data_IF_532763457435
#
_entry.id   IF_532763457435
#
_cell.length_a   1.000
_cell.length_b   1.000
_cell.length_c   1.000
_cell.angle_alpha   90.00
_cell.angle_beta   90.00
_cell.angle_gamma   90.00
#
_symmetry.space_group_name_H-M   'P 1'
#
loop_
_entity.id
_entity.type
_entity.pdbx_description
1 polymer ?
#
# COMPACT_ATOMS: atom_id res chain seq x y z
N UNK A 1 -54.15 9.65 -24.02
CA UNK A 1 -54.74 8.56 -22.87
C UNK A 1 -54.61 7.14 -23.36
N UNK A 2 -53.95 6.23 -23.09
CA UNK A 2 -54.20 5.22 -21.67
C UNK A 2 -53.32 5.54 -20.54
N UNK A 3 -53.74 4.92 -19.69
CA UNK A 3 -53.18 4.62 -18.38
C UNK A 3 -52.70 2.72 -18.30
N UNK A 4 -51.42 2.70 -17.52
CA UNK A 4 -50.93 1.59 -17.97
C UNK A 4 -50.51 1.39 -16.33
N UNK A 5 -51.10 0.41 -15.71
CA UNK A 5 -50.89 -0.03 -14.12
C UNK A 5 -49.72 -0.60 -13.92
N UNK A 6 -49.13 -0.25 -12.53
CA UNK A 6 -47.72 -1.16 -11.77
C UNK A 6 -48.28 -2.04 -11.62
N UNK A 7 -47.73 -3.02 -11.85
CA UNK A 7 -47.79 -4.18 -11.21
C UNK A 7 -46.22 -4.78 -9.78
N UNK A 8 -46.85 -4.36 -8.84
CA UNK A 8 -45.64 -4.53 -7.60
C UNK A 8 -45.67 -6.29 -7.35
N UNK A 9 -44.29 -6.44 -7.48
CA UNK A 9 -43.73 -7.75 -6.70
C UNK A 9 -42.60 -7.74 -5.35
N UNK A 10 -43.72 -8.35 -4.55
CA UNK A 10 -43.31 -8.78 -3.28
C UNK A 10 -42.25 -9.87 -3.60
N UNK A 11 -41.01 -9.42 -3.19
CA UNK A 11 -40.12 -10.98 -2.82
C UNK A 11 -39.94 -10.88 -1.20
N UNK A 12 -40.07 -12.02 -0.94
CA UNK A 12 -40.19 -12.46 0.56
C UNK A 12 -38.52 -12.96 0.94
N UNK A 13 -38.09 -12.52 1.76
CA UNK A 13 -36.50 -12.61 2.28
C UNK A 13 -36.37 -13.95 3.38
N UNK A 14 -35.95 -15.05 3.10
CA UNK A 14 -35.75 -16.54 4.08
C UNK A 14 -34.30 -16.05 4.73
N UNK A 15 -34.52 -15.39 5.74
CA UNK A 15 -33.32 -15.95 6.60
C UNK A 15 -32.76 -16.88 7.07
N UNK A 16 -31.60 -17.17 7.14
CA UNK A 16 -30.64 -18.59 7.20
C UNK A 16 -29.55 -18.14 8.45
N UNK A 17 -30.23 -18.58 9.42
CA UNK A 17 -28.85 -18.08 10.66
C UNK A 17 -28.28 -19.56 10.74
N UNK A 18 -27.06 -19.44 10.37
CA UNK A 18 -26.14 -20.10 10.62
C UNK A 18 -24.85 -19.80 11.80
N UNK A 19 -25.03 -21.06 12.74
CA UNK A 19 -24.29 -20.63 13.76
C UNK A 19 -22.77 -20.51 14.21
N UNK A 20 -22.44 -20.19 14.87
CA UNK A 20 -21.10 -20.04 15.54
C UNK A 20 -20.74 -21.05 16.00
N UNK A 21 -19.71 -22.10 16.20
CA UNK A 21 -18.80 -22.89 16.79
C UNK A 21 -17.48 -21.98 17.35
N UNK A 22 -17.03 -21.87 18.40
CA UNK A 22 -15.94 -21.50 19.18
C UNK A 22 -14.81 -22.76 19.36
N UNK A 23 -13.64 -22.69 18.41
CA UNK A 23 -12.54 -23.91 18.93
C UNK A 23 -11.62 -22.84 19.74
N UNK A 24 -11.36 -23.52 20.85
CA UNK A 24 -10.45 -22.46 22.10
C UNK A 24 -9.41 -23.93 21.33
N UNK A 25 -8.00 -23.58 21.20
CA UNK A 25 -6.80 -24.90 21.32
C UNK A 25 -5.89 -23.79 21.86
N UNK A 26 -5.37 -23.40 23.10
CA UNK A 26 -4.25 -23.45 24.01
C UNK A 26 -2.85 -24.43 24.11
N UNK A 27 -2.41 -24.08 23.44
CA UNK A 27 -0.74 -24.82 23.48
C UNK A 27 0.20 -24.08 24.14
N UNK A 28 0.28 -24.66 25.51
CA UNK A 28 1.65 -24.93 26.10
C UNK A 28 2.37 -25.45 25.87
N UNK A 29 3.83 -24.48 25.47
CA UNK A 29 4.95 -24.32 24.93
C UNK A 29 5.92 -24.81 26.14
N UNK A 30 6.61 -26.40 26.46
CA UNK A 30 7.42 -26.16 27.54
C UNK A 30 9.01 -25.60 27.32
N UNK A 31 9.28 -24.61 28.77
CA UNK A 31 11.20 -24.21 28.22
C UNK A 31 11.57 -25.36 28.93
N UNK A 32 12.83 -25.61 28.08
CA UNK A 32 13.98 -26.60 29.00
C UNK A 32 14.99 -25.79 29.77
N UNK A 33 15.32 -27.00 30.55
CA UNK A 33 16.04 -26.39 31.73
C UNK A 33 17.53 -26.23 31.42
N UNK A 34 18.55 -25.25 31.84
CA UNK A 34 19.68 -25.24 32.01
C UNK A 34 20.08 -26.42 32.96
N UNK A 35 21.34 -26.68 32.34
CA UNK A 35 22.36 -27.34 33.37
C UNK A 35 23.09 -26.95 33.80
N UNK A 36 23.71 -26.81 35.07
CA UNK A 36 24.62 -26.64 35.86
C UNK A 36 25.96 -27.36 35.82
N UNK A 37 26.79 -26.49 35.44
CA UNK A 37 28.11 -26.41 37.04
C UNK A 37 28.85 -28.02 36.42
N UNK A 38 30.04 -28.15 36.24
CA UNK A 38 31.22 -28.68 36.47
C UNK A 38 32.49 -28.30 36.46
N UNK A 39 33.44 -28.12 37.29
CA UNK A 39 35.06 -28.09 37.01
C UNK A 39 35.30 -28.99 37.84
N UNK A 40 36.70 -29.52 37.69
CA UNK A 40 37.85 -28.90 37.25
C UNK A 40 38.55 -29.30 37.39
N UNK A 41 39.98 -28.38 37.46
CA UNK A 41 41.38 -28.67 37.39
C UNK A 41 42.01 -29.03 36.22
N UNK A 42 43.23 -28.25 36.13
CA UNK A 42 45.17 -28.14 36.03
C UNK A 42 45.14 -28.81 34.83
N UNK A 43 46.29 -27.66 34.26
CA UNK A 43 47.54 -27.81 33.95
C UNK A 43 48.11 -28.10 32.40
N UNK A 44 48.44 -27.70 32.01
CA UNK A 44 49.09 -27.71 31.22
C UNK A 44 49.76 -26.69 30.40
N UNK A 45 50.90 -25.57 30.26
CA UNK A 45 50.99 -24.59 29.17
C UNK A 45 51.52 -25.19 27.89
N UNK A 46 50.47 -25.11 27.06
CA UNK A 46 50.35 -25.54 25.48
C UNK A 46 50.78 -24.51 25.17
N UNK A 47 52.18 -24.32 24.23
CA UNK A 47 53.08 -23.45 23.09
C UNK A 47 51.73 -22.79 22.46
N UNK A 48 51.92 -21.90 22.51
CA UNK A 48 50.84 -20.40 21.40
C UNK A 48 51.81 -20.76 20.06
N UNK A 49 51.09 -21.14 19.74
CA UNK A 49 50.97 -21.22 17.94
C UNK A 49 50.41 -20.00 17.50
N UNK A 50 51.02 -19.22 16.13
CA UNK A 50 50.54 -17.65 16.47
C UNK A 50 49.33 -17.74 15.39
N UNK A 51 48.38 -17.90 15.61
CA UNK A 51 47.13 -17.66 15.03
C UNK A 51 46.76 -16.90 14.10
N UNK A 52 46.44 -17.51 12.85
CA UNK A 52 46.35 -16.92 11.60
C UNK A 52 45.18 -15.53 11.95
N UNK A 53 46.07 -14.25 11.51
CA UNK A 53 45.52 -13.02 11.51
C UNK A 53 44.50 -13.20 10.57
N UNK A 54 43.21 -13.29 10.71
CA UNK A 54 41.99 -13.32 9.99
C UNK A 54 41.97 -12.43 8.81
N UNK A 55 42.09 -12.59 7.59
CA UNK A 55 42.02 -11.39 6.96
C UNK A 55 40.39 -10.32 7.00
N UNK A 56 41.29 -9.45 7.41
CA UNK A 56 40.25 -8.20 7.50
C UNK A 56 39.42 -8.08 6.59
N UNK A 57 38.29 -8.52 6.73
CA UNK A 57 36.99 -8.35 5.80
C UNK A 57 37.13 -7.03 4.79
N UNK A 58 37.16 -7.05 3.57
CA UNK A 58 37.35 -5.49 2.74
C UNK A 58 35.92 -4.66 3.12
N UNK A 59 35.46 -4.08 3.67
CA UNK A 59 33.89 -3.00 3.97
C UNK A 59 33.64 -3.18 2.50
N UNK A 60 32.64 -3.88 2.14
CA UNK A 60 32.48 -3.28 1.01
C UNK A 60 31.56 -2.09 1.31
N UNK A 61 32.02 -0.91 0.60
CA UNK A 61 31.33 0.38 1.21
C UNK A 61 29.87 -0.01 0.49
N UNK A 62 28.66 0.53 1.02
CA UNK A 62 27.35 0.35 0.38
C UNK A 62 27.45 1.51 -0.21
N UNK A 63 26.75 0.75 -2.10
CA UNK A 63 26.97 2.36 -2.78
C UNK A 63 25.80 3.00 -2.53
N UNK A 64 25.62 4.49 -2.44
CA UNK A 64 24.98 5.16 -2.02
C UNK A 64 23.29 4.66 -3.14
N UNK A 65 22.04 4.45 -2.27
CA UNK A 65 21.36 4.64 -3.24
C UNK A 65 21.22 6.03 -3.94
N UNK A 66 20.88 5.96 -5.79
CA UNK A 66 20.12 7.18 -6.54
C UNK A 66 19.24 7.79 -5.74
N UNK A 67 19.58 9.33 -5.64
CA UNK A 67 18.41 10.17 -5.01
C UNK A 67 17.21 10.58 -6.22
N UNK A 68 16.03 10.54 -5.43
CA UNK A 68 15.05 11.00 -6.70
C UNK A 68 14.22 12.16 -5.62
N UNK A 69 13.67 12.79 -5.61
CA UNK A 69 12.00 13.16 -5.22
C UNK A 69 10.86 13.49 -6.03
N UNK A 70 10.40 12.36 -5.96
CA UNK A 70 8.64 12.11 -6.37
C UNK A 70 7.54 12.78 -5.76
N UNK A 71 6.86 13.43 -6.59
CA UNK A 71 5.64 14.24 -5.73
C UNK A 71 4.55 13.69 -6.89
N UNK A 72 3.54 14.08 -5.93
CA UNK A 72 2.11 13.51 -6.45
C UNK A 72 1.02 14.50 -6.40
N UNK A 73 0.65 15.67 -7.42
CA UNK A 73 -0.77 15.96 -7.35
C UNK A 73 -1.77 15.70 -8.09
N UNK A 74 -2.94 16.51 -7.81
CA UNK A 74 -4.43 16.25 -8.46
C UNK A 74 -5.17 16.47 -8.01
N UNK A 75 -6.52 16.23 -8.10
CA UNK A 75 -7.53 16.14 -8.15
C UNK A 75 -8.30 14.52 -7.49
N UNK A 76 -9.38 15.03 -6.50
CA UNK A 76 -10.93 13.79 -6.65
C UNK A 76 -12.29 14.61 -6.66
N UNK A 77 -12.70 14.23 -7.13
CA UNK A 77 -14.31 14.44 -7.27
C UNK A 77 -15.32 13.54 -6.99
N UNK A 78 -16.28 13.65 -6.41
CA UNK A 78 -17.42 12.33 -6.10
C UNK A 78 -18.66 13.10 -6.02
N UNK A 79 -19.50 12.41 -7.45
CA UNK A 79 -20.93 12.87 -7.82
C UNK A 79 -20.92 11.40 -8.45
N UNK A 80 -22.80 11.39 -8.67
CA UNK A 80 -23.74 10.49 -9.14
C UNK A 80 -22.99 8.93 -8.90
N UNK A 81 -22.51 8.93 -6.98
CA UNK A 81 -22.09 7.31 -7.25
C UNK A 81 -20.54 7.30 -7.70
N UNK A 82 -19.81 8.01 -8.53
CA UNK A 82 -18.60 7.86 -9.16
C UNK A 82 -17.84 8.96 -8.30
N UNK A 83 -16.38 7.92 -8.02
CA UNK A 83 -15.34 8.51 -7.52
C UNK A 83 -13.90 9.24 -8.59
N UNK A 84 -13.94 10.04 -9.18
CA UNK A 84 -12.74 10.64 -10.11
C UNK A 84 -12.26 11.34 -9.81
N UNK A 85 -10.86 10.35 -10.20
CA UNK A 85 -9.36 10.86 -9.71
C UNK A 85 -8.59 11.30 -10.61
N UNK A 86 -7.99 12.13 -10.75
CA UNK A 86 -7.01 12.88 -11.83
C UNK A 86 -5.19 13.06 -10.40
N UNK A 87 -4.27 12.01 -11.35
CA UNK A 87 -3.22 11.72 -10.13
C UNK A 87 -2.07 12.11 -11.67
N UNK A 88 -1.32 13.39 -10.99
CA UNK A 88 0.07 13.60 -11.79
C UNK A 88 1.08 13.42 -11.17
N UNK A 89 2.04 12.56 -11.29
CA UNK A 89 2.92 11.75 -10.91
C UNK A 89 4.22 12.26 -11.52
N UNK A 90 5.43 12.94 -10.56
CA UNK A 90 6.49 13.41 -11.56
C UNK A 90 7.70 13.19 -10.32
N UNK A 91 9.16 13.60 -11.12
CA UNK A 91 10.35 13.56 -10.66
C UNK A 91 11.24 14.66 -10.35
N UNK A 92 11.16 15.49 -9.33
CA UNK A 92 12.11 16.55 -9.01
C UNK A 92 13.19 16.28 -8.97
N UNK A 93 14.04 15.22 -8.20
CA UNK A 93 14.83 14.83 -7.98
C UNK A 93 16.07 14.58 -9.05
N UNK A 94 17.45 14.57 -8.76
CA UNK A 94 17.97 13.99 -9.84
C UNK A 94 18.91 12.71 -10.68
N UNK A 95 17.96 11.80 -9.98
CA UNK A 95 18.23 10.30 -11.00
C UNK A 95 17.12 10.02 -11.20
N UNK A 96 16.54 9.44 -12.56
CA UNK A 96 15.56 8.46 -12.70
C UNK A 96 15.33 7.64 -12.15
N UNK A 97 13.77 7.23 -11.88
CA UNK A 97 13.01 6.50 -11.00
C UNK A 97 12.39 5.18 -12.62
N UNK A 98 12.82 4.26 -12.56
CA UNK A 98 12.26 3.23 -13.81
C UNK A 98 10.47 2.89 -13.58
N UNK A 99 10.43 3.09 -12.47
CA UNK A 99 8.61 2.41 -12.20
C UNK A 99 8.42 2.68 -10.12
N UNK A 100 7.34 3.66 -10.28
CA UNK A 100 7.20 3.62 -9.01
C UNK A 100 5.59 3.27 -8.56
N UNK A 101 5.15 2.84 -7.46
CA UNK A 101 3.66 2.40 -7.40
C UNK A 101 2.84 3.16 -6.40
N UNK A 102 1.97 4.08 -6.63
CA UNK A 102 1.10 4.46 -5.74
C UNK A 102 0.22 3.47 -5.13
N UNK A 103 -0.36 4.05 -3.93
CA UNK A 103 -1.54 3.25 -3.17
C UNK A 103 -2.81 4.20 -2.98
N UNK A 104 -4.06 3.74 -3.09
CA UNK A 104 -4.60 4.29 -3.23
C UNK A 104 -5.65 3.88 -2.29
N UNK A 105 -6.14 4.26 -0.92
CA UNK A 105 -7.38 3.65 0.10
C UNK A 105 -8.29 4.64 0.42
N UNK A 106 -9.52 3.71 0.16
CA UNK A 106 -10.94 4.74 0.33
C UNK A 106 -11.33 4.45 1.80
N UNK A 107 -12.50 5.14 2.18
CA UNK A 107 -12.79 5.13 3.09
C UNK A 107 -14.18 4.28 3.35
N UNK A 108 -14.49 4.27 1.73
CA UNK A 108 -15.29 2.78 2.04
C UNK A 108 -14.72 2.07 0.82
N UNK A 109 -15.75 0.68 0.52
CA UNK A 109 -15.72 -0.23 0.33
C UNK A 109 -15.52 -0.03 -1.61
N UNK A 110 -14.93 -0.49 -2.75
CA UNK A 110 -15.27 -0.58 -4.24
C UNK A 110 -15.96 -1.30 -4.29
N UNK A 111 -16.87 -1.31 -5.33
CA UNK A 111 -17.62 -2.03 -6.08
C UNK A 111 -16.72 -3.35 -6.24
N UNK A 112 -17.36 -4.71 -7.03
CA UNK A 112 -16.38 -5.58 -6.94
C UNK A 112 -16.47 -5.76 -8.11
N UNK A 113 -17.24 -5.35 -9.34
CA UNK A 113 -17.27 -5.59 -10.90
C UNK A 113 -16.86 -4.39 -11.72
N UNK A 114 -16.02 -3.37 -11.01
CA UNK A 114 -15.79 -2.35 -12.04
C UNK A 114 -14.09 -2.52 -12.88
N UNK A 115 -14.07 -1.95 -13.36
CA UNK A 115 -12.72 -2.12 -14.74
C UNK A 115 -11.84 -0.80 -14.08
N UNK A 116 -10.45 -1.53 -13.82
CA UNK A 116 -9.32 -0.15 -13.56
C UNK A 116 -8.83 -0.10 -14.40
N UNK A 117 -8.07 1.18 -15.00
CA UNK A 117 -6.94 1.42 -16.09
C UNK A 117 -6.13 0.58 -16.17
N UNK A 118 -5.53 0.60 -17.49
CA UNK A 118 -4.15 -0.53 -17.21
C UNK A 118 -2.86 0.17 -16.13
N UNK A 119 -2.54 -0.63 -15.66
CA UNK A 119 -1.23 -0.24 -14.88
C UNK A 119 -2.01 -0.34 -13.02
N UNK A 120 -3.30 -0.41 -12.55
CA UNK A 120 -3.89 -0.21 -11.66
C UNK A 120 -4.20 -1.56 -11.12
N UNK A 121 -4.33 -2.34 -10.57
CA UNK A 121 -4.85 -3.61 -9.56
C UNK A 121 -5.40 -3.32 -8.27
N UNK A 122 -6.43 -3.84 -7.88
CA UNK A 122 -7.28 -4.32 -6.92
C UNK A 122 -6.62 -4.85 -6.00
N UNK A 123 -6.06 -4.55 -5.00
CA UNK A 123 -5.12 -4.62 -3.44
C UNK A 123 -6.42 -5.05 -2.27
N UNK A 124 -7.38 -5.48 -1.97
CA UNK A 124 -8.58 -4.96 -0.96
C UNK A 124 -10.00 -4.68 -1.59
N UNK A 125 -10.48 -4.38 -0.53
CA UNK A 125 -11.83 -4.05 -0.77
C UNK A 125 -12.16 -2.51 -1.08
N UNK A 126 -10.90 -1.89 -0.35
CA UNK A 126 -11.20 -0.14 -0.31
C UNK A 126 -9.50 -0.17 -0.83
N UNK A 127 -8.81 -0.62 -1.26
CA UNK A 127 -7.49 -0.26 -2.06
C UNK A 127 -7.19 -0.53 -3.04
N UNK A 128 -6.95 -0.02 -4.21
CA UNK A 128 -6.32 0.44 -5.71
C UNK A 128 -4.54 0.79 -5.38
N UNK A 129 -3.96 -0.42 -5.96
CA UNK A 129 -2.40 0.09 -6.86
C UNK A 129 -2.31 0.21 -7.98
N UNK A 130 -1.31 1.89 -8.46
CA UNK A 130 -1.15 2.28 -9.84
C UNK A 130 -0.14 1.84 -9.75
N UNK A 131 0.53 1.53 -11.03
CA UNK A 131 2.06 1.90 -11.62
C UNK A 131 2.14 3.21 -12.26
N UNK A 132 2.57 4.24 -11.98
CA UNK A 132 3.56 5.36 -12.38
C UNK A 132 3.83 5.48 -14.03
N UNK A 133 4.95 3.81 -14.11
CA UNK A 133 5.73 4.00 -15.22
C UNK A 133 6.83 4.72 -14.74
N UNK A 134 7.92 4.72 -15.80
CA UNK A 134 9.20 5.80 -15.49
C UNK A 134 9.10 6.97 -15.18
N UNK A 135 9.30 7.63 -14.56
CA UNK A 135 9.57 9.07 -14.45
C UNK A 135 10.98 9.72 -14.30
N UNK A 136 11.66 10.54 -15.34
CA UNK A 136 12.44 10.80 -15.62
C UNK A 136 13.19 12.34 -14.43
N UNK A 137 14.27 12.37 -14.20
CA UNK A 137 14.69 13.71 -13.72
C UNK A 137 14.40 14.48 -14.30
N UNK A 138 13.56 15.75 -13.86
CA UNK A 138 13.16 16.91 -14.66
C UNK A 138 12.58 16.38 -15.95
N UNK A 139 11.55 15.55 -15.91
CA UNK A 139 11.45 14.61 -16.66
C UNK A 139 9.51 15.17 -16.93
N UNK A 140 8.53 15.20 -18.17
CA UNK A 140 7.46 15.29 -17.93
C UNK A 140 7.18 14.82 -16.75
N UNK A 141 5.78 15.22 -16.60
CA UNK A 141 4.87 14.24 -15.34
C UNK A 141 4.19 13.01 -16.38
N UNK A 142 3.20 12.05 -15.37
CA UNK A 142 3.13 10.82 -15.55
C UNK A 142 1.85 11.17 -15.47
N UNK A 143 0.26 10.83 -16.20
CA UNK A 143 -1.32 11.49 -15.15
C UNK A 143 -1.80 9.74 -15.69
N UNK A 144 -2.42 9.64 -14.03
CA UNK A 144 -2.89 8.40 -13.74
C UNK A 144 -4.62 8.89 -13.56
N UNK A 145 -5.70 7.90 -14.25
CA UNK A 145 -6.89 8.65 -14.32
C UNK A 145 -7.67 7.42 -14.03
N UNK A 146 -8.79 7.51 -12.66
CA UNK A 146 -9.41 6.49 -12.46
C UNK A 146 -11.13 7.29 -12.15
N UNK A 147 -12.06 6.21 -12.64
CA UNK A 147 -13.24 6.12 -11.83
C UNK A 147 -13.61 5.24 -11.69
N UNK A 148 -14.17 5.31 -10.28
CA UNK A 148 -14.30 4.50 -9.41
C UNK A 148 -15.60 4.42 -8.93
N UNK A 149 -16.67 3.50 -8.54
CA UNK A 149 -17.45 3.07 -7.75
C UNK A 149 -17.29 2.34 -6.17
N UNK A 150 -18.13 3.59 -5.34
CA UNK A 150 -17.63 3.27 -3.95
C UNK A 150 -19.05 2.29 -3.70
N UNK A 151 -19.05 1.19 -3.23
CA UNK A 151 -20.07 0.18 -2.49
C UNK A 151 -20.80 1.28 -1.59
N UNK A 152 -22.13 0.85 -1.32
CA UNK A 152 -22.87 1.31 -0.23
C UNK A 152 -23.92 3.08 -0.74
N UNK A 153 -23.25 3.48 -1.55
CA UNK A 153 -23.78 4.70 -1.65
C UNK A 153 -23.33 5.97 -0.43
N UNK A 154 -22.02 6.21 -0.60
CA UNK A 154 -21.70 7.02 1.14
C UNK A 154 -21.73 8.46 0.59
N UNK A 155 -22.33 9.38 1.31
CA UNK A 155 -22.21 10.83 0.73
C UNK A 155 -20.88 11.77 1.23
N UNK A 156 -20.15 10.53 1.37
CA UNK A 156 -18.57 11.50 0.91
C UNK A 156 -17.58 10.15 1.22
N UNK A 157 -16.01 10.05 0.58
CA UNK A 157 -15.02 9.49 0.58
C UNK A 157 -14.05 10.02 0.93
N UNK A 158 -13.36 9.24 1.95
CA UNK A 158 -11.86 9.75 1.76
C UNK A 158 -10.75 9.27 1.42
N UNK A 159 -10.03 9.55 0.49
CA UNK A 159 -9.47 8.92 -0.39
C UNK A 159 -7.91 9.46 -0.06
N UNK A 160 -7.18 8.32 0.69
CA UNK A 160 -5.41 8.25 1.07
C UNK A 160 -4.77 8.12 -0.26
N UNK A 161 -3.61 8.91 -0.73
CA UNK A 161 -2.96 8.46 -1.63
C UNK A 161 -1.23 8.50 -0.86
N UNK A 162 -0.25 7.56 -1.52
CA UNK A 162 0.80 7.68 -0.71
C UNK A 162 1.58 6.27 -1.68
N UNK A 163 3.12 6.80 -1.90
CA UNK A 163 3.92 6.04 -2.69
C UNK A 163 4.31 4.68 -2.17
N UNK A 164 3.81 3.11 -2.42
CA UNK A 164 4.55 2.16 -1.73
C UNK A 164 5.62 1.54 -2.31
N UNK A 165 6.25 1.92 -3.55
CA UNK A 165 7.26 1.65 -4.01
C UNK A 165 7.58 2.77 -5.03
N UNK A 166 9.00 3.08 -4.95
CA UNK A 166 9.73 4.31 -5.59
C UNK A 166 11.19 4.04 -6.53
N UNK A 167 11.51 2.56 -6.75
CA UNK A 167 11.82 2.32 -7.60
C UNK A 167 13.37 1.91 -7.28
N UNK A 168 13.46 1.65 -6.01
CA UNK A 168 14.60 1.48 -5.29
C UNK A 168 15.37 2.28 -4.88
N UNK A 169 15.17 4.35 -5.00
CA UNK A 169 15.59 4.67 -4.79
C UNK A 169 15.64 5.82 -3.97
N UNK A 170 16.69 6.44 -3.27
CA UNK A 170 16.38 7.73 -1.90
C UNK A 170 15.87 9.09 -2.02
N UNK A 171 14.19 8.83 -1.53
CA UNK A 171 13.15 9.82 -2.13
C UNK A 171 13.86 11.10 -1.00
N UNK A 172 14.22 11.80 -1.57
CA UNK A 172 14.23 13.61 -0.46
C UNK A 172 13.24 13.93 0.17
N UNK A 173 12.17 14.02 -0.76
CA UNK A 173 11.06 14.43 0.43
C UNK A 173 9.86 13.34 -0.03
N UNK A 174 9.61 13.03 1.08
CA UNK A 174 8.75 11.48 0.77
C UNK A 174 7.29 12.11 1.56
N UNK A 175 7.27 13.68 2.00
CA UNK A 175 5.90 13.79 2.44
C UNK A 175 5.19 14.53 1.31
N UNK A 176 5.81 14.92 -0.12
CA UNK A 176 5.17 15.37 -0.58
C UNK A 176 4.26 13.97 -1.89
N UNK A 177 4.97 12.77 -1.13
CA UNK A 177 4.22 11.62 -1.68
C UNK A 177 3.02 11.19 -1.16
N UNK A 178 2.66 12.48 0.01
CA UNK A 178 1.61 11.39 0.74
C UNK A 178 0.46 12.51 1.07
N UNK A 179 -0.70 11.83 0.73
CA UNK A 179 -2.10 12.83 0.72
C UNK A 179 -3.02 12.16 1.57
N UNK A 180 -4.20 13.42 1.81
CA UNK A 180 -5.29 12.99 2.59
C UNK A 180 -6.48 13.54 1.52
N UNK A 181 -7.53 13.12 0.92
CA UNK A 181 -8.96 13.95 0.81
C UNK A 181 -10.44 13.79 1.34
N UNK A 182 -10.97 14.39 1.82
CA UNK A 182 -12.16 14.32 2.14
C UNK A 182 -12.98 15.03 0.66
N UNK A 183 -13.84 14.14 0.10
CA UNK A 183 -14.58 14.17 -1.31
C UNK A 183 -15.90 13.63 -0.54
N UNK A 184 -16.48 15.26 -0.78
CA UNK A 184 -18.45 14.99 -0.70
C UNK A 184 -19.48 14.70 -1.61
N UNK A 185 -20.21 13.87 -1.76
CA UNK A 185 -20.77 13.81 -3.32
C UNK A 185 -21.42 15.22 -3.91
N UNK A 186 -20.79 16.14 -4.21
CA UNK A 186 -21.29 17.30 -4.34
C UNK A 186 -20.65 17.23 -5.93
N UNK A 187 -19.67 16.82 -6.22
CA UNK A 187 -19.06 16.75 -7.20
C UNK A 187 -18.17 17.78 -7.64
N UNK A 188 -17.40 18.48 -6.71
CA UNK A 188 -16.70 19.65 -6.56
C UNK A 188 -15.14 18.93 -6.65
N UNK A 189 -14.35 19.46 -6.95
CA UNK A 189 -12.68 19.05 -7.32
C UNK A 189 -12.20 19.33 -5.98
N UNK A 190 -11.61 18.44 -5.44
CA UNK A 190 -10.55 18.98 -4.23
C UNK A 190 -9.47 18.34 -4.57
N UNK A 191 -8.54 19.48 -4.20
CA UNK A 191 -6.99 19.26 -5.03
C UNK A 191 -6.27 18.62 -3.48
N UNK A 192 -5.14 18.22 -3.64
CA UNK A 192 -4.01 17.81 -3.68
C UNK A 192 -2.35 17.89 -3.76
#
# INVERSE_FOLDING_TARGET
MPLSAAAAMAAAMTVLVAAVVPGAAASAGTSPETPTSGAPTSGVPASEAPVPEAPVGEVVGAVPLPEADLSHHGYVSFSGGHIAIRIRSENLGPSDVTASTVRLRFSAPLAMTQELPYGCLRSGKATVLCETGGLRSGGGARQTALDLEPAGGPDEVIVRLDTVWNGGVRDTDPKNNVHQVLAPATGDAYAF
#
